data_IF_506744273405
#
_entry.id   IF_506744273405
#
_cell.length_a   1.000
_cell.length_b   1.000
_cell.length_c   1.000
_cell.angle_alpha   90.00
_cell.angle_beta   90.00
_cell.angle_gamma   90.00
#
_symmetry.space_group_name_H-M   'P 1'
#
loop_
_entity.id
_entity.type
_entity.pdbx_description
1 polymer ?
#
# COMPACT_ATOMS: atom_id res chain seq x y z
N UNK A 1 -28.67 -0.93 -1.80
CA UNK A 1 -27.13 -1.80 -2.97
C UNK A 1 -27.81 -2.48 -3.28
N UNK A 2 -28.22 -2.30 -4.81
CA UNK A 2 -28.42 -3.77 -5.26
C UNK A 2 -27.28 -3.97 -6.18
N UNK A 3 -26.33 -5.27 -5.73
CA UNK A 3 -25.11 -5.90 -5.85
C UNK A 3 -25.22 -6.53 -7.19
N UNK A 4 -24.74 -6.88 -8.37
CA UNK A 4 -24.47 -8.26 -9.33
C UNK A 4 -23.32 -8.45 -8.85
N UNK A 5 -23.92 -10.35 -9.17
CA UNK A 5 -22.97 -11.56 -8.48
C UNK A 5 -21.71 -11.34 -8.99
N UNK A 6 -21.05 -10.81 -9.70
CA UNK A 6 -19.85 -10.35 -9.60
C UNK A 6 -19.35 -9.62 -8.79
N UNK A 7 -20.01 -8.34 -8.26
CA UNK A 7 -19.41 -7.13 -7.67
C UNK A 7 -19.67 -8.05 -6.09
N UNK A 8 -20.55 -8.90 -5.80
CA UNK A 8 -20.80 -9.39 -4.43
C UNK A 8 -19.81 -10.83 -4.40
N UNK A 9 -19.18 -11.57 -5.51
CA UNK A 9 -17.94 -12.22 -5.49
C UNK A 9 -16.74 -11.51 -4.88
N UNK A 10 -16.41 -10.04 -5.73
CA UNK A 10 -15.29 -9.58 -5.30
C UNK A 10 -15.35 -8.73 -3.71
N UNK A 11 -16.40 -8.87 -3.58
CA UNK A 11 -16.77 -8.09 -2.12
C UNK A 11 -16.14 -9.50 -0.71
N UNK A 12 -16.58 -10.29 -0.94
CA UNK A 12 -16.74 -11.32 -0.57
C UNK A 12 -14.66 -11.71 -0.14
N UNK A 13 -14.23 -12.05 -1.64
CA UNK A 13 -13.02 -12.48 -1.76
C UNK A 13 -12.14 -11.11 -1.35
N UNK A 14 -12.03 -10.14 -1.38
CA UNK A 14 -11.64 -8.87 -0.30
C UNK A 14 -11.73 -9.10 1.29
N UNK A 15 -12.94 -9.26 1.48
CA UNK A 15 -13.62 -9.25 2.96
C UNK A 15 -12.62 -10.61 3.55
N UNK A 16 -12.25 -11.54 2.64
CA UNK A 16 -11.52 -12.86 3.14
C UNK A 16 -9.65 -12.41 3.17
N UNK A 17 -9.63 -11.86 2.07
CA UNK A 17 -8.20 -11.24 2.34
C UNK A 17 -8.11 -10.37 3.32
N UNK A 18 -8.86 -9.00 3.99
CA UNK A 18 -8.96 -8.35 5.16
C UNK A 18 -9.19 -8.72 6.46
N UNK A 19 -9.43 -10.34 6.20
CA UNK A 19 -9.92 -10.52 7.54
C UNK A 19 -8.32 -11.84 7.62
N UNK A 20 -8.07 -11.90 6.46
CA UNK A 20 -6.27 -12.79 6.99
C UNK A 20 -4.98 -11.66 6.90
N UNK A 21 -5.21 -10.46 6.62
CA UNK A 21 -4.44 -9.51 7.29
C UNK A 21 -4.43 -8.60 8.34
N UNK A 22 -5.82 -9.10 9.04
CA UNK A 22 -6.10 -8.30 10.56
C UNK A 22 -5.28 -9.61 11.36
N UNK A 23 -5.72 -10.80 10.59
CA UNK A 23 -4.96 -11.39 11.90
C UNK A 23 -3.67 -11.23 12.20
N UNK A 24 -2.81 -10.77 11.40
CA UNK A 24 -1.74 -10.60 11.85
C UNK A 24 -1.34 -9.09 12.37
N UNK A 25 -2.43 -8.33 12.94
CA UNK A 25 -2.38 -7.46 13.33
C UNK A 25 -1.95 -7.54 14.98
N UNK A 26 -2.08 -8.34 15.64
CA UNK A 26 -1.31 -8.45 16.95
C UNK A 26 0.31 -8.59 16.74
N UNK A 27 0.49 -9.29 16.01
CA UNK A 27 2.36 -9.30 15.56
C UNK A 27 2.24 -7.87 14.99
N UNK A 28 2.07 -7.24 14.17
CA UNK A 28 2.48 -5.59 13.81
C UNK A 28 2.32 -4.42 14.35
N UNK A 29 1.02 -5.11 15.61
CA UNK A 29 0.89 -3.73 16.48
C UNK A 29 2.13 -4.00 17.53
N UNK A 30 2.77 -4.49 18.28
CA UNK A 30 3.86 -4.68 19.04
C UNK A 30 5.08 -4.34 18.64
N UNK A 31 5.24 -3.96 17.51
CA UNK A 31 6.59 -2.97 16.74
C UNK A 31 6.93 -2.07 17.43
N UNK A 32 7.81 -1.38 17.65
CA UNK A 32 8.36 -0.68 18.29
C UNK A 32 9.29 0.53 17.26
N UNK A 33 9.77 1.48 17.69
CA UNK A 33 10.98 2.30 16.97
C UNK A 33 11.91 1.63 16.65
N UNK A 34 12.58 1.44 17.50
CA UNK A 34 14.02 0.46 17.82
C UNK A 34 13.76 -0.81 16.72
N UNK A 35 13.06 -1.47 17.35
CA UNK A 35 12.60 -2.68 16.22
C UNK A 35 12.62 -2.17 14.68
N UNK A 36 11.16 -1.31 14.48
CA UNK A 36 11.27 -0.86 13.16
C UNK A 36 12.14 -0.10 12.30
N UNK A 37 13.34 0.37 12.61
CA UNK A 37 14.48 1.14 12.94
C UNK A 37 15.85 0.02 12.40
N UNK A 38 15.89 -1.24 13.24
CA UNK A 38 16.96 -1.90 13.66
C UNK A 38 16.72 -3.22 12.80
N UNK A 39 15.46 -3.58 12.29
CA UNK A 39 15.44 -4.71 11.40
C UNK A 39 14.61 -4.35 10.01
N UNK A 40 15.37 -4.53 9.28
CA UNK A 40 15.02 -4.35 7.89
C UNK A 40 13.75 -5.24 7.56
N UNK A 41 13.84 -6.48 7.87
CA UNK A 41 12.96 -7.32 7.27
C UNK A 41 11.39 -7.03 8.21
N UNK A 42 11.68 -6.73 9.26
CA UNK A 42 10.62 -6.05 9.98
C UNK A 42 9.79 -5.19 9.53
N UNK A 43 10.47 -4.28 9.10
CA UNK A 43 10.42 -2.83 8.59
C UNK A 43 9.25 -3.27 7.24
N UNK A 44 10.03 -4.15 6.49
CA UNK A 44 9.34 -4.43 4.63
C UNK A 44 8.03 -4.95 4.81
N UNK A 45 8.18 -5.82 5.88
CA UNK A 45 6.63 -6.43 6.43
C UNK A 45 6.12 -5.78 7.00
N UNK A 46 6.46 -4.88 7.93
CA UNK A 46 5.24 -3.84 8.63
C UNK A 46 4.77 -2.94 7.35
N UNK A 47 5.19 -2.46 6.92
CA UNK A 47 4.89 -1.54 5.30
C UNK A 47 4.35 -2.33 4.34
N UNK A 48 4.61 -3.49 4.08
CA UNK A 48 3.61 -4.11 3.00
C UNK A 48 2.48 -4.42 3.62
N UNK A 49 2.29 -5.01 5.04
CA UNK A 49 1.18 -5.09 5.28
C UNK A 49 0.10 -3.79 5.54
N UNK A 50 0.77 -3.16 5.96
CA UNK A 50 0.04 -1.48 5.91
C UNK A 50 -0.15 -1.28 4.48
N UNK A 51 0.36 -1.61 3.74
CA UNK A 51 0.03 -1.30 2.11
C UNK A 51 -1.37 -2.21 1.46
N UNK A 52 -1.31 -3.56 1.79
CA UNK A 52 -2.58 -3.91 1.93
C UNK A 52 -3.61 -4.30 2.48
N UNK A 53 -3.74 -3.74 3.67
CA UNK A 53 -5.14 -3.36 4.26
C UNK A 53 -5.51 -1.26 3.61
N UNK A 54 -4.91 -0.98 3.62
CA UNK A 54 -4.95 0.27 2.64
C UNK A 54 -5.38 -0.32 1.33
N UNK A 55 -4.93 -0.59 0.51
CA UNK A 55 -5.21 -1.21 -1.06
C UNK A 55 -6.51 -1.73 -1.13
N UNK A 56 -6.73 -2.84 -0.20
CA UNK A 56 -8.02 -3.87 -0.11
C UNK A 56 -8.89 -2.38 0.71
N UNK A 57 -9.26 -2.01 1.35
CA UNK A 57 -9.82 -1.04 1.75
C UNK A 57 -9.97 0.00 0.52
N UNK A 58 -9.32 0.17 -0.21
CA UNK A 58 -9.68 0.94 -1.25
C UNK A 58 -10.86 0.13 -2.35
N UNK A 59 -10.36 -0.97 -2.40
CA UNK A 59 -10.62 -1.71 -3.49
C UNK A 59 -12.06 -2.12 -3.22
N UNK A 60 -12.68 -2.13 -1.86
CA UNK A 60 -14.23 -2.38 -1.25
C UNK A 60 -14.37 -1.24 -1.58
N UNK A 61 -14.15 0.05 -1.29
CA UNK A 61 -14.66 1.40 -1.34
C UNK A 61 -15.04 1.57 -3.00
N UNK A 62 -14.13 1.25 -3.98
CA UNK A 62 -14.63 0.93 -4.92
C UNK A 62 -16.19 0.55 -5.71
N UNK A 63 -15.76 -1.02 -5.36
CA UNK A 63 -17.20 -1.70 -5.45
C UNK A 63 -17.93 -1.62 -4.55
N UNK A 64 -18.42 -0.68 -3.34
CA UNK A 64 -19.62 -0.05 -2.81
C UNK A 64 -19.70 0.86 -3.29
N UNK A 65 -18.86 2.17 -4.00
CA UNK A 65 -19.61 3.35 -4.76
C UNK A 65 -19.59 3.12 -5.97
N UNK A 66 -19.09 2.23 -6.89
CA UNK A 66 -20.45 1.98 -7.88
C UNK A 66 -21.58 1.05 -7.75
N UNK A 67 -21.67 0.52 -7.02
CA UNK A 67 -23.03 -0.25 -6.47
C UNK A 67 -24.54 1.02 -6.26
N UNK A 68 -23.77 2.18 -5.62
CA UNK A 68 -24.18 3.25 -5.27
C UNK A 68 -24.49 4.17 -6.58
N UNK A 69 -23.93 4.02 -7.72
CA UNK A 69 -24.24 5.04 -8.73
C UNK A 69 -23.28 6.40 -8.37
N UNK A 70 -22.81 6.29 -7.39
CA UNK A 70 -21.74 7.53 -7.14
C UNK A 70 -20.42 8.28 -7.81
N UNK A 71 -20.17 9.57 -7.78
CA UNK A 71 -19.11 9.90 -9.12
C UNK A 71 -17.68 9.24 -8.67
N UNK A 72 -17.20 8.62 -9.71
CA UNK A 72 -16.37 7.92 -9.39
C UNK A 72 -14.91 9.61 -8.85
N UNK A 73 -14.80 8.99 -7.84
CA UNK A 73 -13.45 9.82 -7.02
C UNK A 73 -12.49 9.73 -7.91
N UNK A 74 -11.70 11.00 -7.71
CA UNK A 74 -10.33 11.25 -8.67
C UNK A 74 -8.66 11.35 -7.82
N UNK A 75 -9.15 10.52 -6.51
CA UNK A 75 -7.91 10.02 -5.71
C UNK A 75 -8.82 8.97 -4.88
N UNK A 76 -7.27 7.91 -4.62
CA UNK A 76 -7.47 6.82 -3.39
C UNK A 76 -8.10 7.87 -2.19
N UNK A 77 -7.55 9.05 -1.40
CA UNK A 77 -7.75 9.32 -0.28
C UNK A 77 -9.82 9.81 -0.52
N UNK A 78 -10.27 10.09 -1.75
CA UNK A 78 -11.14 11.16 -1.85
C UNK A 78 -12.03 9.39 -1.75
N UNK A 79 -11.62 8.53 -2.75
CA UNK A 79 -12.58 6.90 -2.66
C UNK A 79 -12.72 6.45 -0.86
N UNK A 80 -11.59 6.38 -0.36
CA UNK A 80 -11.71 6.60 1.29
C UNK A 80 -12.96 7.17 1.84
N UNK A 81 -12.99 8.71 1.51
CA UNK A 81 -13.74 9.54 2.41
C UNK A 81 -15.09 9.79 1.81
N UNK A 82 -15.18 8.87 0.40
CA UNK A 82 -16.61 9.34 0.38
C UNK A 82 -17.74 8.26 0.70
N UNK A 83 -16.97 6.81 1.32
CA UNK A 83 -17.46 5.56 1.93
C UNK A 83 -17.81 6.21 3.53
N UNK A 84 -17.52 7.75 4.15
CA UNK A 84 -18.04 7.99 5.37
C UNK A 84 -19.82 8.81 4.93
N UNK A 85 -19.83 8.74 3.52
CA UNK A 85 -21.28 9.45 3.03
C UNK A 85 -22.12 8.22 2.50
N UNK A 86 -21.65 7.20 2.57
CA UNK A 86 -22.35 5.81 2.54
C UNK A 86 -23.26 5.81 3.77
N UNK A 87 -24.71 5.11 3.58
CA UNK A 87 -25.51 4.91 4.32
C UNK A 87 -24.86 4.06 5.68
N UNK A 88 -23.47 2.71 4.94
CA UNK A 88 -22.89 2.28 5.67
C UNK A 88 -22.09 2.35 6.97
N UNK A 89 -21.30 3.95 6.64
CA UNK A 89 -20.56 4.20 7.27
C UNK A 89 -20.76 5.40 7.65
N UNK A 90 -19.99 6.38 8.62
CA UNK A 90 -19.91 7.46 9.51
C UNK A 90 -18.78 8.30 8.92
N UNK A 91 -19.20 9.36 8.79
CA UNK A 91 -18.24 10.80 8.06
C UNK A 91 -16.97 10.76 8.61
N UNK A 92 -17.21 10.47 10.06
CA UNK A 92 -15.67 10.06 11.13
C UNK A 92 -14.95 8.99 10.43
N UNK A 93 -15.65 7.84 10.30
CA UNK A 93 -14.94 6.77 9.74
C UNK A 93 -14.06 6.83 8.34
N UNK A 94 -14.53 7.76 7.30
CA UNK A 94 -14.69 7.95 6.47
C UNK A 94 -13.37 8.88 6.54
N UNK A 95 -13.26 10.16 7.21
CA UNK A 95 -12.05 10.85 7.47
C UNK A 95 -11.44 10.17 7.97
N UNK A 96 -11.01 9.50 9.26
CA UNK A 96 -10.01 8.51 9.70
C UNK A 96 -9.41 6.92 8.52
N UNK A 97 -10.03 7.08 7.88
CA UNK A 97 -9.62 5.45 6.84
C UNK A 97 -8.96 6.73 5.60
N UNK A 98 -9.66 7.54 5.22
CA UNK A 98 -8.80 8.64 4.17
C UNK A 98 -7.23 9.31 4.36
N UNK A 99 -7.20 9.33 5.72
CA UNK A 99 -5.57 9.58 5.71
C UNK A 99 -4.54 8.07 5.91
N UNK A 100 -5.13 6.94 6.04
CA UNK A 100 -4.33 5.85 5.50
C UNK A 100 -3.90 6.09 4.07
N UNK A 101 -4.62 6.23 2.90
CA UNK A 101 -4.09 6.38 1.35
C UNK A 101 -2.85 7.24 1.38
N UNK A 102 -2.83 8.37 2.22
CA UNK A 102 -2.23 9.26 2.08
C UNK A 102 -0.28 8.44 2.61
N UNK A 103 -0.36 7.76 3.97
CA UNK A 103 0.87 6.67 4.19
C UNK A 103 0.60 5.82 3.05
N UNK A 104 0.17 5.32 2.57
CA UNK A 104 -0.12 4.51 1.42
C UNK A 104 0.73 4.78 0.22
N UNK A 105 0.57 5.77 0.04
CA UNK A 105 1.38 6.77 -1.36
C UNK A 105 2.63 7.29 -0.71
N UNK A 106 2.83 7.79 0.31
CA UNK A 106 4.02 7.54 0.72
C UNK A 106 5.40 6.13 0.70
N UNK A 107 4.81 5.37 1.17
CA UNK A 107 5.23 4.08 1.02
C UNK A 107 5.33 3.42 -0.58
N UNK A 108 4.42 3.67 -1.28
CA UNK A 108 4.65 3.68 -2.87
C UNK A 108 5.20 4.49 -3.48
N UNK A 109 5.56 5.28 -3.11
CA UNK A 109 6.06 6.50 -3.97
C UNK A 109 8.00 6.54 -3.91
N UNK A 110 7.94 6.13 -1.99
CA UNK A 110 9.42 5.71 -1.88
C UNK A 110 10.09 4.38 -2.64
N UNK A 111 9.08 3.29 -2.74
CA UNK A 111 9.42 1.99 -3.87
C UNK A 111 9.91 2.77 -4.75
N UNK A 112 8.80 3.70 -5.56
CA UNK A 112 9.19 3.59 -6.85
C UNK A 112 11.07 4.51 -6.85
N UNK A 113 11.06 5.15 -6.10
CA UNK A 113 12.14 5.95 -6.49
C UNK A 113 13.27 5.13 -6.43
N UNK A 114 13.49 3.71 -5.79
CA UNK A 114 13.86 3.04 -5.35
C UNK A 114 14.23 1.98 -6.89
N UNK A 115 12.83 1.64 -7.11
CA UNK A 115 12.65 0.93 -8.11
C UNK A 115 13.04 1.63 -9.48
N UNK A 116 13.08 3.46 -9.41
CA UNK A 116 13.62 3.52 -10.74
C UNK A 116 14.90 4.29 -10.93
N UNK A 117 16.04 3.64 -9.32
CA UNK A 117 16.79 3.85 -9.11
C UNK A 117 17.89 2.43 -9.89
N UNK A 118 17.51 1.19 -9.16
CA UNK A 118 17.81 -0.25 -9.93
C UNK A 118 17.62 -0.13 -10.88
N UNK A 119 16.35 0.06 -11.83
CA UNK A 119 16.26 -0.01 -13.02
C UNK A 119 17.28 0.84 -13.85
N UNK A 120 17.39 1.85 -13.66
CA UNK A 120 18.89 3.01 -14.46
C UNK A 120 20.05 2.29 -13.78
N UNK A 121 20.44 1.23 -12.69
CA UNK A 121 21.73 0.86 -12.38
C UNK A 121 21.58 0.01 -13.45
N UNK A 122 20.49 -1.06 -13.75
CA UNK A 122 20.81 -2.02 -14.59
C UNK A 122 20.60 -1.75 -16.16
N UNK A 123 20.18 -0.46 -16.76
CA UNK A 123 19.57 -0.44 -17.73
C UNK A 123 21.06 0.74 -18.24
N UNK A 124 21.91 1.24 -17.52
CA UNK A 124 22.98 1.54 -17.95
C UNK A 124 24.16 0.56 -18.02
N UNK A 125 24.70 0.26 -19.01
CA UNK A 125 25.95 -0.67 -18.94
C UNK A 125 26.82 -0.20 -17.87
N UNK A 126 27.38 -0.62 -17.21
CA UNK A 126 28.80 -0.75 -16.67
C UNK A 126 29.95 -0.09 -17.52
N UNK A 127 29.99 1.22 -17.92
CA UNK A 127 31.69 1.30 -18.67
C UNK A 127 32.38 0.97 -17.51
N UNK A 128 33.36 -0.23 -18.43
CA UNK A 128 33.58 -0.68 -17.67
C UNK A 128 35.38 0.30 -16.42
N UNK A 129 35.16 -0.14 -15.03
CA UNK A 129 36.57 -0.76 -14.25
C UNK A 129 38.03 -0.83 -15.18
N UNK A 130 38.20 -0.04 -15.91
CA UNK A 130 40.10 -0.33 -15.53
C UNK A 130 40.32 1.24 -15.04
N UNK A 131 41.27 0.48 -13.97
CA UNK A 131 42.50 0.75 -13.28
C UNK A 131 42.92 -0.23 -12.14
N UNK A 132 43.06 -1.78 -12.25
CA UNK A 132 43.31 -2.32 -11.37
C UNK A 132 44.98 -2.34 -11.44
N UNK A 133 45.58 -1.30 -10.12
CA UNK A 133 46.62 -1.95 -9.47
C UNK A 133 48.10 -1.71 -10.95
N UNK A 134 49.55 -1.32 -10.69
CA UNK A 134 49.98 -1.66 -10.75
C UNK A 134 50.84 -0.96 -9.78
N UNK A 135 51.03 -1.50 -7.97
CA UNK A 135 52.15 -0.99 -7.42
C UNK A 135 53.49 -1.82 -7.74
N UNK A 136 54.74 -1.21 -8.13
CA UNK A 136 55.65 -1.77 -8.01
C UNK A 136 56.58 -0.83 -7.34
N UNK A 137 57.20 -1.86 -5.98
CA UNK A 137 58.12 -2.02 -5.40
C UNK A 137 59.37 -1.18 -6.47
N UNK A 138 59.43 0.26 -6.03
CA UNK A 138 61.45 0.45 -5.88
C UNK A 138 61.06 2.34 -6.03
#
# INVERSE_FOLDING_TARGET
>A
MVLVPEDRERLIRYADFMKSELSDFQKFSKIDWKTYNGDRDTRRNLERWIENIVTCSIDIAKVILASEDRRNPTSYKEILKELGASPHFDEVFGENISRWAVLRNILAHEYLDIRWTTIKEQHCPVRNLRKTKDNKFF
#
